data_IF_088417857517
#
_entry.id   IF_088417857517
#
_cell.length_a   1.000
_cell.length_b   1.000
_cell.length_c   1.000
_cell.angle_alpha   90.00
_cell.angle_beta   90.00
_cell.angle_gamma   90.00
#
_symmetry.space_group_name_H-M   'P 1'
#
loop_
_entity.id
_entity.type
_entity.pdbx_description
1 polymer ?
#
# COMPACT_ATOMS: atom_id res chain seq x y z
N UNK A 1 8.40 -28.11 13.41
CA UNK A 1 9.43 -27.05 13.48
C UNK A 1 8.95 -25.74 12.49
N UNK A 2 8.21 -25.08 12.94
CA UNK A 2 7.52 -23.72 12.40
C UNK A 2 8.74 -22.47 11.88
N UNK A 3 9.23 -22.81 11.21
CA UNK A 3 10.61 -22.31 10.68
C UNK A 3 10.46 -21.40 9.27
N UNK A 4 9.49 -21.77 8.57
CA UNK A 4 9.14 -21.22 7.08
C UNK A 4 8.51 -19.56 6.87
N UNK A 5 7.97 -19.11 8.12
CA UNK A 5 7.19 -17.63 7.65
C UNK A 5 8.28 -16.42 7.46
N UNK A 6 9.58 -16.27 7.92
CA UNK A 6 10.43 -15.12 7.69
C UNK A 6 10.56 -14.88 6.56
N UNK A 7 11.35 -15.16 5.59
CA UNK A 7 11.37 -15.31 4.34
C UNK A 7 10.40 -14.52 3.35
N UNK A 8 9.56 -15.20 3.21
CA UNK A 8 8.38 -15.04 2.31
C UNK A 8 8.05 -13.66 3.25
N UNK A 9 8.25 -13.15 4.50
CA UNK A 9 7.58 -11.81 4.94
C UNK A 9 8.42 -11.02 4.78
N UNK A 10 9.80 -11.32 4.91
CA UNK A 10 10.63 -10.16 4.72
C UNK A 10 10.76 -9.68 3.15
N UNK A 11 10.17 -10.61 2.24
CA UNK A 11 10.04 -10.50 0.60
C UNK A 11 8.39 -9.32 0.44
N UNK A 12 7.59 -10.34 1.12
CA UNK A 12 6.36 -9.80 0.63
C UNK A 12 5.76 -8.37 1.33
N UNK A 13 5.77 -8.23 2.71
CA UNK A 13 5.80 -7.08 3.34
C UNK A 13 6.47 -5.69 2.55
N UNK A 14 7.98 -5.60 2.16
CA UNK A 14 8.22 -4.47 1.24
C UNK A 14 7.56 -4.39 -0.23
N UNK A 15 6.88 -5.77 -1.17
CA UNK A 15 6.87 -5.03 -2.40
C UNK A 15 5.22 -5.10 -2.35
N UNK A 16 4.66 -5.29 -0.84
CA UNK A 16 3.29 -4.52 -1.23
C UNK A 16 3.18 -3.38 -1.16
N UNK A 17 3.47 -3.11 0.58
CA UNK A 17 4.37 -1.61 0.80
C UNK A 17 4.48 -0.63 -0.95
N UNK A 18 5.82 -1.54 -1.61
CA UNK A 18 6.24 -0.63 -3.00
C UNK A 18 4.77 -0.43 -3.72
N UNK A 19 3.63 -1.61 -4.04
CA UNK A 19 3.18 -1.54 -4.70
C UNK A 19 1.88 -0.77 -4.83
N UNK A 20 1.60 -0.66 -3.09
CA UNK A 20 0.61 0.36 -2.77
C UNK A 20 1.13 1.68 -3.15
N UNK A 21 2.35 2.33 -2.86
CA UNK A 21 3.04 3.23 -2.49
C UNK A 21 2.62 3.51 -4.23
N UNK A 22 3.50 3.04 -4.89
CA UNK A 22 3.00 3.05 -6.53
C UNK A 22 1.29 3.67 -6.83
N UNK A 23 0.67 2.59 -6.26
CA UNK A 23 -1.04 3.19 -6.71
C UNK A 23 -1.22 4.10 -6.07
N UNK A 24 -0.67 4.48 -5.17
CA UNK A 24 -0.88 5.87 -4.41
C UNK A 24 -0.51 7.56 -4.81
N UNK A 25 0.89 6.51 -5.32
CA UNK A 25 1.59 8.01 -6.29
C UNK A 25 0.46 7.62 -7.53
N UNK A 26 0.15 7.11 -8.74
CA UNK A 26 -0.74 7.07 -9.73
C UNK A 26 -2.00 7.72 -9.63
N UNK A 27 -2.48 7.49 -8.75
CA UNK A 27 -4.30 7.92 -7.64
C UNK A 27 -3.71 9.73 -7.48
N UNK A 28 -2.92 9.84 -7.13
CA UNK A 28 -2.87 11.09 -6.58
C UNK A 28 -2.44 12.28 -7.78
N UNK A 29 -1.55 11.65 -8.93
CA UNK A 29 -1.31 12.15 -9.74
C UNK A 29 -2.39 12.14 -11.02
N UNK A 30 -3.41 11.63 -11.03
CA UNK A 30 -4.53 11.31 -11.86
C UNK A 30 -5.32 12.55 -10.94
N UNK A 31 -5.81 12.50 -9.73
CA UNK A 31 -6.36 13.58 -8.55
C UNK A 31 -6.40 14.60 -8.59
N UNK A 32 -4.75 15.06 -8.96
CA UNK A 32 -4.24 16.43 -8.68
C UNK A 32 -3.87 17.50 -9.96
N UNK A 33 -4.02 16.30 -11.40
CA UNK A 33 -3.85 16.54 -12.42
C UNK A 33 -1.81 16.91 -12.84
N UNK A 34 -1.34 17.30 -11.39
CA UNK A 34 -0.10 17.62 -10.97
C UNK A 34 0.98 15.90 -11.50
N UNK A 35 1.99 16.15 -12.45
CA UNK A 35 3.18 15.27 -12.53
C UNK A 35 3.75 15.15 -11.04
N UNK A 36 3.35 13.75 -10.79
CA UNK A 36 4.35 13.39 -9.42
C UNK A 36 5.55 13.57 -9.26
N UNK A 37 6.07 13.49 -10.34
CA UNK A 37 7.47 14.17 -10.53
C UNK A 37 7.92 15.10 -10.11
N UNK A 38 7.20 16.69 -10.01
CA UNK A 38 7.07 17.74 -9.45
C UNK A 38 7.21 18.20 -8.28
N UNK A 39 6.63 16.80 -7.41
CA UNK A 39 6.14 17.02 -5.99
C UNK A 39 7.63 17.13 -5.21
N UNK A 40 7.62 17.74 -4.19
CA UNK A 40 8.92 18.24 -3.16
C UNK A 40 8.89 16.60 -2.84
N UNK A 41 10.22 15.67 -2.53
CA UNK A 41 10.16 14.69 -1.84
C UNK A 41 10.16 14.30 -0.29
N UNK A 42 9.86 15.85 0.62
CA UNK A 42 9.38 16.04 1.59
C UNK A 42 7.78 15.77 1.72
N UNK A 43 7.42 16.12 0.66
CA UNK A 43 5.57 15.73 0.64
C UNK A 43 5.43 14.22 0.37
N UNK A 44 6.02 13.51 -0.52
CA UNK A 44 6.13 12.92 -1.63
C UNK A 44 6.40 11.60 -0.89
N UNK A 45 7.64 11.87 0.26
CA UNK A 45 7.50 10.55 0.87
C UNK A 45 6.20 9.83 2.30
N UNK A 46 6.01 11.26 3.49
CA UNK A 46 4.69 10.67 3.61
C UNK A 46 3.70 10.58 3.29
N UNK A 47 3.16 10.96 2.10
CA UNK A 47 2.40 10.79 1.10
C UNK A 47 2.27 9.20 0.73
N UNK A 48 3.47 8.66 0.55
CA UNK A 48 3.18 7.76 0.10
C UNK A 48 2.97 6.65 0.93
N UNK A 49 3.50 6.75 2.44
CA UNK A 49 3.89 5.90 3.74
C UNK A 49 2.06 5.85 4.19
N UNK A 50 1.49 7.47 4.23
CA UNK A 50 0.32 7.34 4.32
C UNK A 50 -0.82 6.92 3.63
N UNK A 51 -0.85 6.96 2.04
CA UNK A 51 -1.31 6.14 1.07
C UNK A 51 -1.48 4.74 1.30
N UNK A 52 -0.01 3.91 1.22
CA UNK A 52 0.08 2.83 1.32
C UNK A 52 -0.21 1.98 2.57
N UNK A 53 0.33 2.75 3.75
CA UNK A 53 -0.94 2.37 5.05
C UNK A 53 -2.69 2.21 4.91
N UNK A 54 -3.22 3.18 4.15
CA UNK A 54 -4.30 3.45 4.28
C UNK A 54 -5.09 2.25 3.19
N UNK A 55 -4.39 1.92 2.04
CA UNK A 55 -4.43 1.30 0.95
C UNK A 55 -4.45 -0.25 1.73
N UNK A 56 -3.44 -0.72 2.29
CA UNK A 56 -3.33 -1.81 3.55
C UNK A 56 -4.73 -2.06 3.88
N UNK A 57 -4.97 -0.93 4.98
CA UNK A 57 -5.71 -1.15 5.90
C UNK A 57 -7.17 -1.58 5.61
N UNK A 58 -7.29 -0.83 4.34
CA UNK A 58 -8.73 -1.02 3.08
C UNK A 58 -8.64 -2.41 2.58
N UNK A 59 -7.63 -3.11 2.17
CA UNK A 59 -7.63 -4.08 1.74
C UNK A 59 -7.88 -5.40 2.74
N UNK A 60 -7.16 -5.28 4.32
CA UNK A 60 -7.59 -5.85 5.11
C UNK A 60 -9.04 -5.73 5.60
N UNK A 61 -9.83 -4.58 5.21
CA UNK A 61 -11.01 -4.51 5.79
C UNK A 61 -11.67 -5.53 4.82
N UNK A 62 -11.61 -4.99 3.54
CA UNK A 62 -12.48 -5.57 2.45
C UNK A 62 -12.37 -7.63 2.26
N UNK A 63 -11.25 -8.09 2.72
CA UNK A 63 -10.82 -9.10 2.68
C UNK A 63 -11.57 -10.16 4.08
N UNK A 64 -11.98 -8.87 5.30
CA UNK A 64 -12.21 -9.27 6.85
C UNK A 64 -13.68 -9.40 6.19
N UNK A 65 -14.78 -8.36 5.46
CA UNK A 65 -16.10 -7.96 5.24
C UNK A 65 -16.28 -9.41 4.18
N UNK A 66 -15.06 -9.75 3.22
CA UNK A 66 -15.80 -10.66 2.70
C UNK A 66 -15.83 -12.16 3.29
N UNK A 67 -14.48 -12.54 3.86
CA UNK A 67 -14.93 -13.37 5.22
C UNK A 67 -16.24 -13.61 5.73
N UNK A 68 -16.60 -12.40 6.27
CA UNK A 68 -17.94 -12.38 7.33
C UNK A 68 -18.91 -12.90 5.98
N UNK A 69 -19.30 -13.01 4.95
CA UNK A 69 -20.38 -13.29 3.70
C UNK A 69 -19.98 -14.32 3.02
N UNK A 70 -18.71 -15.04 3.24
CA UNK A 70 -18.46 -16.42 3.29
C UNK A 70 -19.03 -18.03 4.14
N UNK A 71 -19.49 -16.66 5.74
CA UNK A 71 -20.07 -18.18 6.47
C UNK A 71 -21.30 -18.08 6.54
#
# INVERSE_FOLDING_TARGET
>A
MKGGGGLPALVMIPTLFMGTAWLTAGLTGLLTGRPWDTTPFWVKLPMMIIGSVLALLACAVIIGFTQQFRR
#
